data_IF_985936999188
#
_entry.id   IF_985936999188
#
_cell.length_a   1.000
_cell.length_b   1.000
_cell.length_c   1.000
_cell.angle_alpha   90.00
_cell.angle_beta   90.00
_cell.angle_gamma   90.00
#
_symmetry.space_group_name_H-M   'P 1'
#
loop_
_entity.id
_entity.type
_entity.pdbx_description
1 polymer ?
#
# COMPACT_ATOMS: atom_id res chain seq x y z
N UNK A 1 22.70 54.04 64.79
CA UNK A 1 21.64 52.33 65.46
C UNK A 1 21.26 51.98 63.75
N UNK A 2 21.91 50.81 63.43
CA UNK A 2 21.51 50.18 62.21
C UNK A 2 20.67 48.87 62.40
N UNK A 3 19.41 49.11 61.99
CA UNK A 3 18.58 47.80 62.02
C UNK A 3 19.16 46.35 61.23
N UNK A 4 19.24 45.24 62.25
CA UNK A 4 19.65 43.52 61.27
C UNK A 4 18.44 43.85 60.20
N UNK A 5 19.21 43.04 58.94
CA UNK A 5 17.83 42.64 58.10
C UNK A 5 18.46 41.06 58.66
N UNK A 6 17.27 40.26 58.81
CA UNK A 6 17.37 38.77 58.58
C UNK A 6 17.20 38.41 57.35
N UNK A 7 18.00 37.31 56.62
CA UNK A 7 17.79 36.57 55.78
C UNK A 7 17.17 35.57 55.78
N UNK A 8 16.37 35.40 55.70
CA UNK A 8 15.31 34.23 55.23
C UNK A 8 16.05 33.33 54.31
N UNK A 9 16.47 32.24 54.38
CA UNK A 9 16.72 31.18 53.36
C UNK A 9 15.56 30.36 53.05
N UNK A 10 15.07 30.43 51.63
CA UNK A 10 14.28 29.85 50.54
C UNK A 10 14.83 28.74 50.55
N UNK A 11 14.65 27.74 51.24
CA UNK A 11 14.21 25.90 50.53
C UNK A 11 13.57 25.72 49.65
N UNK A 12 14.36 25.74 48.25
CA UNK A 12 14.32 25.06 46.82
C UNK A 12 14.19 23.91 46.86
N UNK A 13 13.22 23.16 47.18
CA UNK A 13 12.58 21.62 46.87
C UNK A 13 12.87 21.84 45.35
N UNK A 14 13.70 21.18 44.51
CA UNK A 14 13.68 20.36 43.28
C UNK A 14 13.02 18.96 43.61
N UNK A 15 11.52 19.64 42.99
CA UNK A 15 10.43 18.19 42.41
C UNK A 15 11.82 17.72 41.08
N UNK A 16 12.39 16.75 41.07
CA UNK A 16 12.83 16.13 39.71
C UNK A 16 11.57 15.35 39.58
N UNK A 17 11.42 15.77 38.32
CA UNK A 17 10.05 14.77 37.42
C UNK A 17 10.56 13.88 37.41
N UNK A 18 10.40 12.43 37.54
CA UNK A 18 10.39 11.35 37.23
C UNK A 18 9.60 11.51 36.14
N UNK A 19 10.42 11.91 34.52
CA UNK A 19 9.26 11.98 33.01
C UNK A 19 9.51 10.10 33.58
N UNK A 20 8.55 9.84 32.98
CA UNK A 20 7.92 8.20 32.79
C UNK A 20 7.93 8.09 31.26
N UNK A 21 9.39 8.05 30.94
CA UNK A 21 9.30 7.60 29.49
C UNK A 21 8.08 6.40 29.25
N UNK A 22 7.17 6.71 28.51
CA UNK A 22 6.26 6.11 27.68
C UNK A 22 7.08 4.96 26.94
N UNK A 23 7.44 4.19 26.93
CA UNK A 23 8.08 3.30 26.00
C UNK A 23 6.97 3.18 24.74
N UNK A 24 7.01 3.75 24.11
CA UNK A 24 6.50 3.74 22.42
C UNK A 24 6.16 1.98 22.11
N UNK A 25 5.28 0.86 22.63
CA UNK A 25 5.62 -0.03 21.75
C UNK A 25 5.90 0.51 20.20
N UNK A 26 6.37 -0.26 19.13
CA UNK A 26 6.57 -0.10 18.12
C UNK A 26 5.15 -0.62 17.56
N UNK A 27 4.81 0.06 16.72
CA UNK A 27 3.60 -0.41 16.07
C UNK A 27 3.91 -1.87 14.86
N UNK A 28 2.81 -2.32 15.26
CA UNK A 28 2.52 -3.95 14.85
C UNK A 28 1.55 -4.45 13.63
N UNK A 29 1.61 -4.80 12.84
CA UNK A 29 0.82 -5.07 11.60
C UNK A 29 0.35 -6.82 11.33
N UNK A 30 -1.02 -7.03 11.87
CA UNK A 30 -1.03 -8.29 10.76
C UNK A 30 -1.18 -8.38 9.49
N UNK A 31 -1.02 -9.48 8.84
CA UNK A 31 -0.82 -9.77 7.24
C UNK A 31 -1.42 -11.06 7.26
N UNK A 32 -2.79 -11.43 6.72
CA UNK A 32 -3.26 -12.31 6.53
C UNK A 32 -3.54 -12.90 5.27
N UNK A 33 -3.32 -13.94 4.70
CA UNK A 33 -2.65 -14.20 3.37
C UNK A 33 -3.61 -15.83 3.06
N UNK A 34 -3.69 -16.29 1.93
CA UNK A 34 -3.91 -17.66 1.09
C UNK A 34 -3.54 -18.93 1.48
N UNK A 35 -2.16 -18.24 2.34
CA UNK A 35 -1.49 -19.73 2.57
C UNK A 35 -1.07 -19.45 4.34
N UNK A 36 -1.84 -17.98 4.60
CA UNK A 36 -1.35 -18.60 6.49
C UNK A 36 -1.03 -16.48 6.68
N UNK A 37 -0.98 -16.24 8.17
CA UNK A 37 -0.79 -15.21 9.04
C UNK A 37 1.00 -14.91 8.93
N UNK A 38 1.11 -13.61 9.27
CA UNK A 38 2.54 -13.34 9.89
C UNK A 38 2.15 -11.99 9.77
N UNK A 39 2.92 -11.52 11.03
CA UNK A 39 3.15 -9.86 11.93
C UNK A 39 4.39 -9.17 11.69
N UNK A 40 3.94 -8.14 11.16
CA UNK A 40 5.42 -7.07 10.93
C UNK A 40 5.01 -6.06 11.68
N UNK A 41 6.38 -5.56 12.33
CA UNK A 41 6.90 -4.88 13.71
C UNK A 41 7.58 -3.99 12.99
N UNK A 42 7.07 -2.65 13.01
CA UNK A 42 7.57 -1.56 12.29
C UNK A 42 8.25 -0.60 12.82
N UNK A 43 9.42 -0.05 12.54
CA UNK A 43 10.69 0.76 13.10
C UNK A 43 10.30 2.23 13.20
N UNK A 44 9.39 2.72 13.41
CA UNK A 44 9.02 4.07 13.99
C UNK A 44 10.14 4.71 13.63
N UNK A 45 10.95 4.92 15.02
CA UNK A 45 12.09 5.56 15.45
C UNK A 45 13.10 5.53 13.82
N UNK A 46 13.11 4.71 13.44
CA UNK A 46 14.60 4.23 12.14
C UNK A 46 13.94 4.86 11.20
N UNK A 47 12.82 4.90 10.73
CA UNK A 47 12.12 4.57 8.99
C UNK A 47 10.91 5.14 9.32
N UNK A 48 10.18 6.31 9.99
CA UNK A 48 9.06 7.52 10.72
C UNK A 48 8.14 7.57 9.07
N UNK A 49 8.55 7.71 8.10
CA UNK A 49 8.12 8.32 7.02
C UNK A 49 7.73 7.27 6.36
N UNK A 50 8.63 6.15 5.95
CA UNK A 50 8.09 4.84 5.20
C UNK A 50 7.45 4.17 6.34
N UNK A 51 7.21 4.33 7.70
CA UNK A 51 6.16 3.54 8.92
C UNK A 51 4.86 4.63 8.33
N UNK A 52 5.02 5.87 8.44
CA UNK A 52 3.60 5.96 8.64
C UNK A 52 2.78 6.13 7.01
N UNK A 53 3.24 5.86 5.98
CA UNK A 53 3.13 5.82 4.82
C UNK A 53 2.68 4.18 4.31
N UNK A 54 3.30 3.39 5.27
CA UNK A 54 2.70 1.64 5.49
C UNK A 54 1.22 2.21 5.87
N UNK A 55 1.49 2.47 7.27
CA UNK A 55 0.06 2.40 7.80
C UNK A 55 -0.70 3.26 7.24
N UNK A 56 -0.58 4.44 7.00
CA UNK A 56 -1.59 4.99 5.65
C UNK A 56 -2.37 3.97 5.06
N UNK A 57 -1.57 3.42 4.17
CA UNK A 57 -2.24 2.02 3.15
C UNK A 57 -2.88 1.30 3.92
N UNK A 58 -1.98 0.48 5.24
CA UNK A 58 -3.20 -0.26 5.97
C UNK A 58 -4.41 0.28 6.42
N UNK A 59 -4.58 1.40 6.94
CA UNK A 59 -5.65 2.31 7.28
C UNK A 59 -6.50 2.14 6.86
N UNK A 60 -6.49 2.26 4.91
CA UNK A 60 -6.95 2.67 3.83
C UNK A 60 -7.59 1.24 3.28
N UNK A 61 -7.71 0.01 4.12
CA UNK A 61 -7.50 -1.55 3.79
C UNK A 61 -6.45 -1.32 1.94
N UNK A 62 -6.16 -0.82 1.41
CA UNK A 62 -5.37 -0.93 0.25
C UNK A 62 -4.98 -2.10 0.27
N UNK A 63 -4.26 -2.76 0.70
CA UNK A 63 -3.75 -4.16 0.64
C UNK A 63 -4.67 -5.55 0.65
N UNK A 64 -5.50 -5.29 0.84
CA UNK A 64 -6.45 -6.31 0.58
C UNK A 64 -6.81 -6.70 -0.91
N UNK A 65 -6.36 -7.47 -1.21
CA UNK A 65 -6.62 -8.07 -2.24
C UNK A 65 -5.34 -8.28 -3.21
N UNK A 66 -4.59 -7.40 -2.46
CA UNK A 66 -3.12 -7.14 -3.42
C UNK A 66 -2.43 -8.62 -3.22
N UNK A 67 -1.16 -9.44 -4.35
CA UNK A 67 -0.81 -9.78 -4.94
C UNK A 67 0.68 -9.67 -4.50
N UNK A 68 1.68 -11.23 -4.41
CA UNK A 68 2.66 -11.48 -3.97
C UNK A 68 2.97 -11.96 -5.41
N UNK A 69 2.65 -10.53 -6.16
CA UNK A 69 3.52 -10.80 -7.52
C UNK A 69 4.79 -11.09 -8.27
N UNK A 70 5.96 -10.74 -7.20
CA UNK A 70 7.54 -11.10 -7.48
C UNK A 70 7.83 -11.98 -6.65
N UNK A 71 7.83 -12.84 -6.70
CA UNK A 71 9.03 -14.20 -5.76
C UNK A 71 10.00 -14.75 -6.27
N UNK A 72 11.22 -14.79 -5.49
CA UNK A 72 12.49 -14.82 -6.19
C UNK A 72 12.82 -15.71 -4.72
N UNK A 73 13.15 -16.98 -5.43
CA UNK A 73 13.64 -18.14 -3.94
C UNK A 73 14.99 -17.79 -3.72
N UNK A 74 15.53 -17.96 -2.51
CA UNK A 74 16.78 -17.28 -1.86
C UNK A 74 17.16 -15.56 -2.29
N UNK A 75 15.79 -15.23 -2.34
CA UNK A 75 16.35 -13.39 -2.61
C UNK A 75 15.29 -13.08 -2.03
N UNK A 76 14.23 -12.45 -2.07
CA UNK A 76 12.58 -11.71 -1.61
C UNK A 76 11.65 -12.33 -2.17
N UNK A 77 10.35 -11.58 -1.18
CA UNK A 77 8.84 -11.82 -1.79
C UNK A 77 8.34 -10.54 -1.92
N UNK A 78 8.07 -9.90 -2.75
CA UNK A 78 7.38 -8.81 -3.03
C UNK A 78 5.94 -8.50 -3.45
N UNK A 79 5.12 -7.61 -2.96
CA UNK A 79 3.76 -7.86 -3.04
C UNK A 79 3.24 -5.97 -2.96
N UNK A 80 1.97 -6.05 -2.72
CA UNK A 80 1.17 -4.68 -2.06
C UNK A 80 1.37 -3.67 -3.24
N UNK A 81 1.40 -3.90 -4.57
CA UNK A 81 1.04 -2.90 -6.16
C UNK A 81 -0.04 -3.43 -6.56
N UNK A 82 -0.22 -4.57 -7.01
CA UNK A 82 -0.88 -5.56 -7.66
C UNK A 82 -2.25 -6.52 -7.26
N UNK A 83 -3.39 -6.14 -7.82
CA UNK A 83 -4.30 -7.14 -7.94
C UNK A 83 -4.35 -8.41 -8.02
N UNK A 84 -4.99 -9.12 -8.07
CA UNK A 84 -5.64 -10.76 -8.49
C UNK A 84 -5.89 -10.97 -9.86
N UNK A 85 -5.93 -9.35 -10.95
CA UNK A 85 -6.13 -9.72 -12.66
C UNK A 85 -4.61 -8.73 -12.67
N UNK A 86 -3.73 -8.78 -11.83
CA UNK A 86 -2.57 -7.99 -12.19
C UNK A 86 -2.63 -6.13 -12.37
N UNK A 87 -3.36 -5.70 -12.45
CA UNK A 87 -3.87 -4.41 -12.04
C UNK A 87 -3.34 -3.43 -10.91
N UNK A 88 -2.65 -2.34 -11.66
CA UNK A 88 -1.66 -1.38 -10.54
C UNK A 88 -3.01 -1.04 -9.40
N UNK A 89 -3.06 -0.66 -8.09
CA UNK A 89 -3.65 -0.23 -7.39
C UNK A 89 -3.15 1.50 -7.34
N UNK A 90 -4.21 2.36 -7.71
CA UNK A 90 -3.51 3.56 -7.23
C UNK A 90 -3.11 3.78 -6.16
N UNK A 91 -1.91 4.69 -6.49
CA UNK A 91 -1.03 4.80 -4.65
C UNK A 91 -0.95 6.51 -4.52
N UNK A 92 -0.67 6.66 -3.02
CA UNK A 92 -0.38 7.86 -2.36
C UNK A 92 0.77 8.36 -2.92
N UNK A 93 1.37 9.55 -2.60
CA UNK A 93 2.69 10.52 -3.31
C UNK A 93 4.08 9.19 -2.62
N UNK A 94 5.03 9.55 -3.35
CA UNK A 94 6.40 8.60 -2.88
C UNK A 94 6.91 9.34 -1.98
N UNK A 95 7.25 8.47 -0.94
CA UNK A 95 8.28 8.76 0.20
C UNK A 95 9.60 8.98 -0.08
N UNK A 96 10.37 9.99 0.68
CA UNK A 96 11.63 9.97 0.95
C UNK A 96 12.35 8.82 1.45
N UNK A 97 13.89 8.45 0.76
CA UNK A 97 13.88 7.17 1.20
C UNK A 97 15.39 7.55 2.77
N UNK A 98 14.55 6.51 3.05
CA UNK A 98 15.07 6.47 4.51
C UNK A 98 16.22 5.38 4.89
N UNK A 99 17.14 4.86 3.85
CA UNK A 99 18.02 3.21 3.78
C UNK A 99 19.51 3.76 4.48
N UNK A 100 19.38 4.96 4.26
CA UNK A 100 20.79 5.56 5.34
C UNK A 100 20.78 5.50 6.76
N UNK A 101 19.95 4.97 7.72
CA UNK A 101 19.41 5.32 9.05
C UNK A 101 20.38 3.81 9.53
N UNK A 102 21.15 2.99 8.96
CA UNK A 102 21.80 1.95 9.52
C UNK A 102 20.93 0.89 9.54
N UNK A 103 20.12 0.76 9.26
CA UNK A 103 18.82 -0.65 8.98
C UNK A 103 19.28 -1.03 7.56
N UNK A 104 19.87 -2.80 8.16
CA UNK A 104 19.81 -3.44 6.97
C UNK A 104 19.31 -3.98 6.49
N UNK A 105 19.53 -4.82 5.37
CA UNK A 105 17.77 -5.52 4.44
C UNK A 105 18.40 -7.14 4.98
N UNK A 106 18.89 -7.40 6.01
CA UNK A 106 18.86 -8.83 6.45
C UNK A 106 17.73 -9.71 6.57
N UNK A 107 17.47 -10.90 6.38
CA UNK A 107 16.66 -11.71 6.42
C UNK A 107 15.71 -11.38 7.40
N UNK A 108 14.10 -11.58 6.88
CA UNK A 108 13.03 -11.38 8.03
C UNK A 108 12.53 -9.63 7.86
N UNK A 109 13.69 -8.69 7.15
CA UNK A 109 13.10 -7.89 7.05
C UNK A 109 12.18 -7.29 6.19
N UNK A 110 11.50 -6.41 6.17
CA UNK A 110 10.53 -5.60 5.13
C UNK A 110 10.81 -4.23 5.15
N UNK A 111 11.52 -4.11 3.84
CA UNK A 111 12.21 -2.93 3.15
C UNK A 111 10.97 -2.58 1.91
N UNK A 112 10.51 -0.87 1.35
CA UNK A 112 10.16 -0.47 0.48
C UNK A 112 10.83 -0.68 -0.79
N UNK A 113 9.17 -0.97 -1.81
CA UNK A 113 10.11 -1.32 -3.24
C UNK A 113 10.17 0.02 -3.95
N UNK A 114 11.22 0.46 -4.83
CA UNK A 114 11.18 1.81 -5.69
C UNK A 114 11.60 1.48 -6.96
N UNK A 115 11.37 2.22 -8.14
CA UNK A 115 11.94 2.04 -9.27
C UNK A 115 13.36 2.50 -9.10
N UNK A 116 13.98 2.92 -10.17
CA UNK A 116 15.74 3.80 -10.16
C UNK A 116 15.56 4.45 -9.52
N UNK A 117 14.54 5.27 -9.32
CA UNK A 117 14.76 6.97 -8.50
C UNK A 117 14.89 6.76 -6.86
N UNK A 118 15.97 6.75 -5.92
CA UNK A 118 15.91 6.57 -4.89
C UNK A 118 14.64 6.60 -3.65
N UNK A 119 14.31 7.87 -4.60
CA UNK A 119 12.73 8.24 -3.41
C UNK A 119 11.38 8.05 -4.41
N UNK A 120 10.88 6.78 -4.29
CA UNK A 120 9.97 6.95 -5.20
C UNK A 120 9.36 5.74 -4.94
N UNK A 121 9.92 5.20 -3.70
CA UNK A 121 8.88 4.15 -3.20
C UNK A 121 7.08 4.66 -2.47
N UNK A 122 6.35 3.56 -2.93
CA UNK A 122 4.86 4.22 -2.50
C UNK A 122 4.15 2.97 -1.55
N UNK A 123 3.04 1.92 -2.67
CA UNK A 123 2.64 0.88 -1.56
C UNK A 123 3.60 -0.53 -1.61
N UNK A 124 4.08 -0.54 -2.57
CA UNK A 124 5.16 -1.39 -2.93
C UNK A 124 6.23 -1.81 -1.55
N UNK A 125 6.17 -3.30 -1.19
CA UNK A 125 7.15 -3.44 -0.21
C UNK A 125 7.99 -4.91 -0.59
N UNK A 126 8.75 -5.69 0.35
CA UNK A 126 9.43 -6.37 -0.07
C UNK A 126 10.13 -7.19 1.18
N UNK A 127 9.92 -8.49 1.42
CA UNK A 127 10.37 -8.91 2.64
C UNK A 127 11.64 -10.42 2.15
N UNK A 128 13.06 -10.11 2.81
CA UNK A 128 14.16 -10.13 2.62
C UNK A 128 14.22 -12.21 3.06
N UNK A 129 14.46 -13.17 2.57
CA UNK A 129 14.94 -14.38 2.33
C UNK A 129 16.13 -14.91 3.09
N UNK A 130 17.01 -13.96 3.04
CA UNK A 130 18.24 -14.07 3.12
C UNK A 130 18.98 -12.60 3.55
N UNK A 131 20.02 -12.59 4.17
CA UNK A 131 20.95 -11.57 3.98
C UNK A 131 21.06 -11.02 2.49
N UNK A 132 20.70 -9.66 2.27
CA UNK A 132 20.35 -9.00 0.95
C UNK A 132 21.57 -7.94 1.21
N UNK A 133 22.90 -7.93 1.17
CA UNK A 133 24.04 -7.13 1.82
C UNK A 133 23.60 -5.66 0.59
N UNK A 134 23.78 -6.15 -0.80
CA UNK A 134 23.84 -5.50 -1.88
C UNK A 134 22.42 -4.42 -1.77
N UNK A 135 21.27 -4.74 -1.33
CA UNK A 135 20.68 -3.53 -1.50
C UNK A 135 20.82 -2.47 -0.04
N UNK A 136 21.69 -3.07 0.76
CA UNK A 136 21.99 -1.72 1.59
C UNK A 136 22.26 -0.14 1.19
N UNK A 137 22.25 0.32 1.55
CA UNK A 137 22.93 2.04 1.37
C UNK A 137 24.36 1.92 1.24
N UNK A 138 25.25 1.89 0.60
CA UNK A 138 26.41 2.40 0.61
C UNK A 138 27.53 3.21 0.08
N UNK A 139 28.45 4.05 1.05
CA UNK A 139 29.21 5.06 0.33
C UNK A 139 28.47 6.10 0.04
N UNK A 140 28.01 6.80 -0.80
CA UNK A 140 27.10 7.81 -1.34
C UNK A 140 25.77 7.30 -1.96
N UNK A 141 25.70 6.06 -2.08
CA UNK A 141 24.29 5.58 -3.47
C UNK A 141 23.51 5.05 -2.38
N UNK A 142 21.94 4.94 -2.27
CA UNK A 142 20.81 5.18 -1.53
C UNK A 142 20.34 3.48 -1.64
N UNK A 143 20.25 2.71 -0.88
CA UNK A 143 19.78 1.28 -0.92
C UNK A 143 18.26 1.56 -0.66
N UNK A 144 17.62 0.37 -0.20
CA UNK A 144 15.93 0.36 -0.18
C UNK A 144 16.03 0.17 1.11
N UNK A 145 15.02 1.22 1.65
CA UNK A 145 14.36 1.36 2.93
C UNK A 145 13.78 0.41 3.59
N UNK A 146 14.46 -0.38 4.76
CA UNK A 146 13.82 -1.41 5.50
C UNK A 146 13.05 -0.42 6.70
N UNK A 147 11.88 -0.77 6.65
CA UNK A 147 10.61 -0.41 7.51
C UNK A 147 10.35 -0.91 8.60
N UNK A 148 10.48 -2.27 8.68
CA UNK A 148 9.91 -3.29 9.55
C UNK A 148 10.89 -4.70 9.88
N UNK A 149 10.38 -5.36 10.41
CA UNK A 149 10.55 -7.15 9.90
C UNK A 149 9.36 -7.70 10.66
N UNK A 150 9.29 -8.71 9.71
CA UNK A 150 8.42 -10.25 10.29
C UNK A 150 8.74 -10.48 11.42
N UNK A 151 7.89 -10.47 12.50
CA UNK A 151 8.22 -11.16 14.06
C UNK A 151 7.58 -12.31 14.68
N UNK A 152 6.38 -12.93 13.72
CA UNK A 152 5.84 -13.98 13.76
C UNK A 152 5.55 -14.13 12.26
N UNK A 153 5.89 -15.78 12.05
CA UNK A 153 5.04 -16.40 10.99
C UNK A 153 6.11 -16.38 9.55
N UNK A 154 7.38 -16.30 10.12
CA UNK A 154 8.30 -16.63 8.86
C UNK A 154 8.12 -17.64 8.49
N UNK A 155 7.64 -18.79 8.50
CA UNK A 155 7.44 -20.25 8.07
C UNK A 155 6.27 -19.61 6.80
N UNK A 156 5.56 -18.62 7.03
CA UNK A 156 4.49 -18.73 6.12
C UNK A 156 5.20 -17.81 4.47
N UNK A 157 6.06 -17.04 4.95
CA UNK A 157 6.46 -16.27 3.77
C UNK A 157 7.73 -17.34 3.18
N UNK A 158 8.39 -18.27 3.97
CA UNK A 158 9.45 -18.93 3.20
C UNK A 158 8.29 -20.36 2.22
N UNK A 159 6.87 -20.32 2.73
CA UNK A 159 6.00 -21.41 2.05
C UNK A 159 6.05 -20.65 0.77
N UNK A 160 5.65 -19.22 1.02
CA UNK A 160 5.04 -18.55 -0.42
C UNK A 160 6.07 -18.56 -1.31
N UNK A 161 7.68 -18.19 -0.94
CA UNK A 161 9.29 -18.35 -1.65
C UNK A 161 9.31 -19.82 -2.03
N UNK A 162 8.70 -21.09 -1.86
CA UNK A 162 8.88 -22.01 -2.37
C UNK A 162 7.98 -22.54 -3.35
N UNK A 163 6.92 -21.70 -3.35
CA UNK A 163 5.95 -22.17 -4.44
C UNK A 163 6.36 -22.46 -6.00
N UNK A 164 6.04 -23.06 -6.96
CA UNK A 164 6.88 -22.64 -8.14
C UNK A 164 6.12 -21.28 -8.76
N UNK A 165 7.30 -20.80 -9.36
CA UNK A 165 6.74 -19.55 -10.22
C UNK A 165 6.83 -19.81 -11.42
N UNK A 166 5.88 -18.72 -12.21
CA UNK A 166 5.51 -18.64 -13.54
C UNK A 166 5.52 -17.37 -14.33
N UNK A 167 4.73 -16.77 -15.42
CA UNK A 167 4.39 -15.95 -15.93
C UNK A 167 3.07 -15.66 -15.11
N UNK A 168 2.70 -14.38 -14.92
CA UNK A 168 1.28 -13.66 -14.65
C UNK A 168 1.40 -12.31 -14.49
N UNK A 169 0.03 -12.06 -15.80
CA UNK A 169 -0.22 -10.32 -16.19
C UNK A 169 1.21 -10.00 -16.77
N UNK A 170 1.95 -8.92 -16.40
CA UNK A 170 2.92 -8.21 -17.23
C UNK A 170 4.41 -8.99 -16.68
N UNK A 171 4.56 -9.78 -15.59
CA UNK A 171 5.23 -10.70 -15.16
C UNK A 171 5.75 -12.14 -15.94
N UNK A 172 7.32 -12.17 -16.08
CA UNK A 172 7.06 -13.05 -17.42
C UNK A 172 7.80 -14.60 -16.58
N UNK A 173 8.18 -14.57 -15.03
CA UNK A 173 8.63 -15.90 -14.07
C UNK A 173 8.47 -15.70 -13.01
N UNK A 174 8.27 -14.66 -12.36
CA UNK A 174 8.38 -14.46 -10.68
C UNK A 174 7.27 -14.09 -10.24
N UNK A 175 6.47 -15.18 -10.67
CA UNK A 175 4.48 -15.27 -10.16
C UNK A 175 4.17 -16.25 -9.53
N UNK A 176 3.85 -16.65 -8.16
CA UNK A 176 3.98 -17.79 -7.22
C UNK A 176 2.36 -18.23 -8.46
N UNK A 177 2.31 -20.08 -7.89
CA UNK A 177 1.09 -20.75 -8.62
C UNK A 177 0.79 -21.75 -7.37
N UNK A 178 -0.20 -21.72 -7.30
CA UNK A 178 -1.02 -20.50 -7.04
C UNK A 178 -0.93 -19.40 -6.48
N UNK A 179 -1.29 -18.26 -7.60
CA UNK A 179 -0.94 -17.04 -6.74
C UNK A 179 -1.48 -16.38 -5.43
N UNK A 180 -0.58 -16.11 -4.42
CA UNK A 180 -0.88 -15.75 -3.14
C UNK A 180 -1.12 -14.90 -2.78
N UNK A 181 -2.59 -14.09 -2.62
CA UNK A 181 -2.93 -12.87 -1.91
C UNK A 181 -2.89 -12.57 -0.56
N UNK A 182 -3.12 -11.31 0.06
CA UNK A 182 -3.07 -10.84 1.18
C UNK A 182 -4.74 -10.75 1.68
N UNK A 183 -5.53 -11.45 2.12
CA UNK A 183 -7.00 -11.84 2.76
C UNK A 183 -7.24 -10.32 3.15
N UNK A 184 -6.06 -10.05 4.39
CA UNK A 184 -6.38 -8.56 5.23
C UNK A 184 -5.38 -8.09 5.70
N UNK A 185 -5.11 -6.72 5.97
CA UNK A 185 -4.05 -6.23 6.52
C UNK A 185 -4.43 -5.56 7.50
N UNK A 186 -4.23 -5.33 8.83
CA UNK A 186 -4.27 -4.50 9.43
C UNK A 186 -3.57 -4.18 11.26
N UNK A 187 -3.83 -3.28 11.20
CA UNK A 187 -2.96 -2.52 12.58
C UNK A 187 -3.38 -3.99 13.81
N UNK A 188 -2.58 -3.71 14.36
CA UNK A 188 -2.27 -4.50 16.22
C UNK A 188 -2.39 -3.62 16.96
N UNK A 189 -4.13 -3.58 17.60
CA UNK A 189 -3.99 -1.77 18.41
C UNK A 189 -3.84 -2.35 20.12
N UNK A 190 -4.35 -3.54 20.56
CA UNK A 190 -4.02 -3.89 21.84
C UNK A 190 -4.55 -5.57 21.67
N UNK A 191 -4.34 -6.53 22.04
CA UNK A 191 -4.88 -7.82 21.99
C UNK A 191 -5.77 -8.00 23.39
N UNK A 192 -6.71 -7.54 23.59
CA UNK A 192 -7.70 -7.79 24.14
C UNK A 192 -8.36 -8.91 24.78
N UNK A 193 -7.76 -10.20 23.80
CA UNK A 193 -8.44 -11.55 24.09
C UNK A 193 -6.99 -12.49 24.18
N UNK A 194 -5.83 -12.36 25.18
CA UNK A 194 -4.38 -13.08 24.80
C UNK A 194 -4.66 -14.51 25.36
N UNK A 195 -5.44 -15.02 26.04
CA UNK A 195 -6.11 -16.39 26.27
C UNK A 195 -6.90 -17.02 25.58
N UNK A 196 -8.08 -16.24 24.82
CA UNK A 196 -8.63 -16.93 23.72
C UNK A 196 -7.99 -17.58 22.28
N UNK A 197 -8.40 -18.55 22.16
CA UNK A 197 -8.09 -19.33 20.83
C UNK A 197 -8.81 -18.46 20.04
N UNK A 198 -8.51 -18.21 18.67
CA UNK A 198 -8.77 -17.72 17.12
C UNK A 198 -9.83 -18.15 17.03
N UNK A 199 -10.43 -18.90 16.98
CA UNK A 199 -11.84 -19.62 16.73
C UNK A 199 -12.62 -18.61 17.95
N UNK A 200 -12.63 -18.71 19.49
CA UNK A 200 -13.43 -18.03 20.04
C UNK A 200 -12.74 -16.72 20.34
N UNK A 201 -11.85 -15.89 19.83
CA UNK A 201 -11.78 -14.43 19.19
C UNK A 201 -12.75 -14.21 18.28
N UNK A 202 -12.75 -14.93 17.54
CA UNK A 202 -13.20 -14.41 16.04
C UNK A 202 -15.25 -14.61 16.38
N UNK A 203 -15.39 -15.77 17.38
CA UNK A 203 -16.93 -15.56 17.85
C UNK A 203 -17.14 -14.80 18.99
N UNK A 204 -16.15 -13.94 19.66
CA UNK A 204 -16.37 -12.58 20.49
C UNK A 204 -15.89 -11.67 19.70
N UNK A 205 -15.30 -10.98 18.59
CA UNK A 205 -15.15 -9.81 17.83
C UNK A 205 -17.04 -9.91 17.08
N UNK A 206 -17.24 -11.21 16.70
CA UNK A 206 -18.24 -10.72 15.59
C UNK A 206 -19.66 -10.70 16.61
N UNK A 207 -19.53 -11.04 17.82
CA UNK A 207 -20.65 -10.91 18.73
C UNK A 207 -21.04 -8.97 19.13
N UNK A 208 -19.10 -8.60 19.33
CA UNK A 208 -19.25 -6.99 19.82
C UNK A 208 -19.55 -6.68 18.56
N UNK A 209 -19.40 -6.70 17.30
CA UNK A 209 -19.60 -6.84 15.60
C UNK A 209 -21.06 -6.14 15.77
N UNK A 210 -22.04 -7.30 15.84
CA UNK A 210 -23.46 -7.13 15.71
C UNK A 210 -24.20 -6.17 16.87
N UNK A 211 -23.41 -6.18 18.10
CA UNK A 211 -23.85 -6.00 19.20
C UNK A 211 -23.53 -4.18 19.23
N UNK A 212 -22.78 -3.62 18.49
CA UNK A 212 -22.75 -2.45 18.19
C UNK A 212 -23.27 -1.99 16.97
N UNK A 213 -23.44 -2.29 16.53
CA UNK A 213 -24.63 -2.09 14.86
C UNK A 213 -25.74 -2.14 15.12
N UNK A 214 -26.36 -3.15 16.11
CA UNK A 214 -27.62 -3.20 17.00
C UNK A 214 -27.67 -1.85 17.55
N UNK A 215 -26.78 -0.63 17.79
CA UNK A 215 -26.75 -0.21 19.04
C UNK A 215 -26.50 1.28 18.11
N UNK A 216 -26.22 1.28 16.88
CA UNK A 216 -25.72 2.23 15.82
C UNK A 216 -24.47 3.19 16.75
N UNK A 217 -23.45 2.44 17.52
CA UNK A 217 -22.88 2.82 17.99
C UNK A 217 -21.31 2.69 16.43
N UNK A 218 -21.32 3.45 15.82
CA UNK A 218 -20.39 2.92 14.33
C UNK A 218 -19.34 3.46 14.62
N UNK A 219 -18.58 3.86 16.13
CA UNK A 219 -17.34 4.10 16.07
C UNK A 219 -16.87 2.75 16.43
N UNK A 220 -17.50 2.31 18.06
CA UNK A 220 -17.61 0.64 18.58
C UNK A 220 -17.35 -0.30 17.57
N UNK A 221 -18.18 -0.32 16.69
CA UNK A 221 -18.54 -1.50 15.21
C UNK A 221 -17.28 -1.35 14.35
N UNK A 222 -16.35 -0.09 13.63
CA UNK A 222 -15.25 0.42 12.97
C UNK A 222 -14.10 -0.45 13.72
N UNK A 223 -13.84 -0.39 15.10
CA UNK A 223 -13.20 -0.30 16.23
C UNK A 223 -12.82 -2.18 15.96
N UNK A 224 -14.25 -2.51 16.17
CA UNK A 224 -13.76 -4.26 16.33
C UNK A 224 -13.91 -4.72 15.02
N UNK A 225 -14.59 -4.29 13.80
CA UNK A 225 -14.24 -4.72 12.38
C UNK A 225 -12.64 -5.21 12.07
N UNK A 226 -12.29 -3.85 12.67
CA UNK A 226 -10.23 -3.85 12.54
C UNK A 226 -10.08 -4.74 13.61
N UNK A 227 -10.18 -5.05 14.81
CA UNK A 227 -9.36 -6.19 15.48
C UNK A 227 -9.73 -7.23 15.25
N UNK A 228 -11.41 -7.70 14.18
CA UNK A 228 -11.62 -8.84 13.49
C UNK A 228 -10.62 -9.32 12.18
N UNK A 229 -10.30 -7.92 11.59
CA UNK A 229 -9.64 -8.28 10.30
C UNK A 229 -7.92 -8.13 11.06
N UNK A 230 -7.83 -7.88 12.13
CA UNK A 230 -6.10 -8.33 12.63
C UNK A 230 -5.61 -9.82 12.99
N UNK A 231 -7.19 -10.23 13.38
CA UNK A 231 -7.28 -11.49 13.52
C UNK A 231 -7.42 -12.27 12.38
N UNK A 232 -7.20 -12.00 11.21
CA UNK A 232 -7.20 -12.54 10.27
C UNK A 232 -9.03 -13.36 10.25
N UNK A 233 -9.99 -12.52 10.54
CA UNK A 233 -11.26 -13.33 10.67
C UNK A 233 -11.50 -13.05 9.25
N UNK A 234 -12.55 -13.80 8.02
CA UNK A 234 -13.00 -13.29 7.15
C UNK A 234 -14.33 -13.51 7.13
N UNK A 235 -14.92 -12.38 6.55
CA UNK A 235 -15.88 -11.94 6.27
C UNK A 235 -17.06 -12.19 5.17
N UNK A 236 -18.44 -12.54 5.89
CA UNK A 236 -19.14 -13.31 5.01
C UNK A 236 -19.44 -11.91 3.80
N UNK A 237 -20.31 -11.80 2.83
CA UNK A 237 -21.03 -10.79 2.02
C UNK A 237 -21.42 -9.42 3.03
N UNK A 238 -22.88 -10.52 3.50
CA UNK A 238 -23.59 -9.77 4.59
C UNK A 238 -22.81 -8.81 5.52
N UNK A 239 -21.90 -9.08 6.18
CA UNK A 239 -20.78 -8.44 6.95
C UNK A 239 -20.10 -7.37 6.07
N UNK A 240 -19.43 -7.57 4.92
CA UNK A 240 -18.32 -6.70 3.96
C UNK A 240 -19.53 -5.74 3.68
N UNK A 241 -20.60 -5.80 3.70
CA UNK A 241 -21.61 -4.68 3.41
C UNK A 241 -21.67 -3.38 4.70
N UNK A 242 -21.89 -4.13 5.91
CA UNK A 242 -21.79 -4.03 6.95
C UNK A 242 -20.62 -3.35 7.25
N UNK A 243 -19.76 -3.88 7.17
CA UNK A 243 -18.29 -3.36 7.89
C UNK A 243 -18.24 -1.84 6.85
N UNK A 244 -18.60 -1.54 5.55
CA UNK A 244 -18.75 -0.71 4.38
C UNK A 244 -19.77 0.18 4.74
N UNK A 245 -20.41 0.18 5.44
CA UNK A 245 -21.53 1.03 5.65
C UNK A 245 -21.07 1.82 7.33
N UNK A 246 -20.80 0.89 8.27
CA UNK A 246 -19.77 1.37 9.32
C UNK A 246 -18.62 2.14 9.09
N UNK A 247 -17.88 1.90 8.48
CA UNK A 247 -16.62 2.67 7.94
C UNK A 247 -16.87 4.08 7.47
N UNK A 248 -17.86 3.72 6.83
CA UNK A 248 -18.76 5.47 5.97
C UNK A 248 -19.32 6.07 6.79
N UNK A 249 -19.79 5.96 7.80
CA UNK A 249 -20.40 6.43 8.79
C UNK A 249 -19.45 6.92 9.94
N UNK A 250 -18.11 6.95 9.98
CA UNK A 250 -17.52 7.41 10.61
C UNK A 250 -16.26 8.10 9.97
N UNK A 251 -16.51 8.40 8.51
CA UNK A 251 -15.69 9.05 7.40
C UNK A 251 -14.55 8.41 7.22
N UNK A 252 -14.29 7.20 6.94
CA UNK A 252 -13.68 5.73 6.99
C UNK A 252 -13.58 5.69 5.37
N UNK A 253 -13.91 6.63 4.31
CA UNK A 253 -14.42 6.75 3.10
C UNK A 253 -13.30 5.51 2.16
N UNK A 254 -11.90 5.96 2.30
CA UNK A 254 -11.30 4.81 1.44
C UNK A 254 -11.34 2.99 1.83
N UNK A 255 -11.28 2.77 3.12
CA UNK A 255 -11.90 1.72 3.82
C UNK A 255 -13.24 1.11 3.21
N UNK A 256 -13.93 2.04 3.44
CA UNK A 256 -15.69 1.77 2.95
C UNK A 256 -15.41 1.25 1.77
N UNK A 257 -14.77 1.85 0.66
CA UNK A 257 -14.99 1.79 -1.04
C UNK A 257 -14.09 0.04 -1.25
N UNK A 258 -12.97 -0.14 0.02
CA UNK A 258 -12.40 -1.35 -0.23
C UNK A 258 -13.40 -2.49 0.03
N UNK A 259 -14.04 -2.34 1.23
CA UNK A 259 -15.08 -3.38 1.39
C UNK A 259 -16.16 -3.22 1.01
N UNK A 260 -16.62 -2.54 -0.19
CA UNK A 260 -17.85 -2.63 -1.10
C UNK A 260 -17.04 -3.02 -2.13
N UNK A 261 -15.63 -2.84 -2.78
CA UNK A 261 -15.54 -3.73 -3.66
C UNK A 261 -14.55 -5.36 -3.54
N UNK A 262 -14.66 -5.87 -2.24
CA UNK A 262 -14.86 -6.68 -1.75
C UNK A 262 -16.05 -7.28 -1.72
N UNK A 263 -17.52 -6.72 -1.23
CA UNK A 263 -18.60 -7.31 -1.29
C UNK A 263 -19.29 -7.47 -2.78
N UNK A 264 -18.65 -6.67 -3.81
CA UNK A 264 -19.67 -6.33 -4.84
C UNK A 264 -19.06 -7.27 -5.93
N UNK A 265 -18.04 -8.17 -5.42
CA UNK A 265 -17.04 -8.79 -6.53
C UNK A 265 -17.48 -10.47 -6.25
N UNK A 266 -18.53 -10.85 -4.69
CA UNK A 266 -18.80 -12.10 -4.46
C UNK A 266 -20.39 -11.97 -4.57
N UNK A 267 -21.09 -10.77 -3.90
CA UNK A 267 -22.29 -11.02 -3.52
C UNK A 267 -23.22 -10.99 -5.22
N UNK A 268 -24.46 -12.19 -4.76
CA UNK A 268 -25.39 -11.54 -5.77
C UNK A 268 -25.70 -10.54 -6.51
N UNK A 269 -25.75 -10.26 -7.64
CA UNK A 269 -25.74 -9.15 -8.54
C UNK A 269 -27.61 -8.64 -8.92
N UNK A 270 -28.34 -9.42 -8.41
CA UNK A 270 -29.86 -9.66 -8.35
C UNK A 270 -30.48 -9.72 -7.18
N UNK A 271 -29.35 -8.79 -5.92
CA UNK A 271 -30.05 -8.57 -4.70
C UNK A 271 -30.37 -7.51 -4.60
N UNK A 272 -31.13 -6.92 -3.82
CA UNK A 272 -31.35 -5.76 -3.11
C UNK A 272 -30.04 -4.95 -2.25
N UNK A 273 -29.36 -5.59 -1.81
CA UNK A 273 -27.83 -5.22 -0.71
C UNK A 273 -27.09 -4.98 -1.71
N UNK A 274 -27.00 -5.88 -3.32
CA UNK A 274 -25.77 -4.93 -3.99
C UNK A 274 -26.31 -3.83 -4.91
N UNK A 275 -27.79 -3.64 -4.93
CA UNK A 275 -27.82 -2.34 -5.62
C UNK A 275 -27.65 -1.32 -4.33
N UNK A 276 -27.59 -1.64 -3.64
CA UNK A 276 -27.81 -0.63 -2.03
C UNK A 276 -26.14 -0.09 -1.87
N UNK A 277 -25.21 -1.51 -2.30
CA UNK A 277 -23.84 -1.22 -2.14
C UNK A 277 -23.19 -0.54 -3.39
N UNK A 278 -23.77 -0.48 -4.39
CA UNK A 278 -23.60 0.01 -5.27
C UNK A 278 -23.84 1.43 -5.30
N UNK A 279 -25.03 1.92 -4.58
CA UNK A 279 -25.25 3.51 -4.45
C UNK A 279 -24.95 3.98 -3.16
N UNK A 280 -24.39 3.31 -2.67
CA UNK A 280 -23.12 3.81 -1.32
C UNK A 280 -21.54 4.32 -2.04
N UNK A 281 -21.42 3.19 -2.81
CA UNK A 281 -20.25 3.49 -3.88
C UNK A 281 -20.22 4.58 -4.75
N UNK A 282 -21.47 5.18 -4.84
CA UNK A 282 -21.20 6.29 -5.99
C UNK A 282 -21.46 7.25 -5.25
N UNK A 283 -21.65 7.26 -3.63
CA UNK A 283 -22.23 8.57 -3.08
C UNK A 283 -20.76 8.54 -2.21
N UNK A 284 -19.80 7.49 -2.05
CA UNK A 284 -18.30 7.70 -1.48
C UNK A 284 -17.22 8.01 -2.48
N UNK A 285 -17.77 7.96 -3.88
CA UNK A 285 -16.62 8.16 -4.70
C UNK A 285 -16.80 9.39 -5.03
N UNK A 286 -17.81 10.34 -4.93
CA UNK A 286 -17.29 12.27 -5.23
C UNK A 286 -16.78 12.51 -4.00
N UNK A 287 -16.56 12.26 -3.34
CA UNK A 287 -15.64 12.45 -1.77
C UNK A 287 -13.90 12.52 -2.40
N UNK A 288 -13.87 11.03 -2.59
CA UNK A 288 -12.42 10.57 -3.59
C UNK A 288 -12.21 11.44 -4.99
N UNK A 289 -13.32 11.39 -5.10
CA UNK A 289 -13.37 12.40 -6.97
C UNK A 289 -13.09 13.77 -6.69
N UNK A 290 -13.37 14.60 -5.75
CA UNK A 290 -13.44 15.67 -5.34
C UNK A 290 -11.49 16.06 -4.93
N UNK A 291 -11.53 15.34 -4.10
CA UNK A 291 -9.16 15.16 -3.34
C UNK A 291 -8.72 15.07 -4.65
N UNK A 292 -9.19 14.26 -5.88
CA UNK A 292 -8.48 13.75 -6.68
C UNK A 292 -8.59 14.63 -7.57
N UNK A 293 -9.83 15.39 -7.88
CA UNK A 293 -9.94 16.51 -8.82
C UNK A 293 -9.21 18.37 -8.47
N UNK A 294 -8.93 18.31 -7.63
CA UNK A 294 -8.10 19.12 -6.49
C UNK A 294 -6.91 18.81 -6.84
N UNK A 295 -6.20 17.71 -6.76
CA UNK A 295 -4.81 17.18 -6.75
C UNK A 295 -4.41 17.32 -8.53
N UNK A 296 -5.20 16.72 -8.97
CA UNK A 296 -5.43 16.90 -10.52
C UNK A 296 -5.56 18.51 -10.82
N UNK A 297 -5.80 19.15 -10.70
CA UNK A 297 -6.43 20.35 -10.80
C UNK A 297 -5.06 20.85 -10.44
N UNK A 298 -4.48 21.31 -9.19
CA UNK A 298 -2.90 21.73 -8.56
C UNK A 298 -2.08 21.00 -9.40
N UNK A 299 -1.98 19.19 -10.00
CA UNK A 299 -1.45 19.23 -10.84
C UNK A 299 -0.93 20.36 -12.25
N UNK A 300 -2.39 20.06 -12.63
CA UNK A 300 -2.44 20.72 -13.63
C UNK A 300 -2.13 21.90 -13.83
N UNK A 301 -1.98 23.31 -12.73
CA UNK A 301 -1.76 24.10 -12.68
C UNK A 301 -0.31 24.60 -12.65
N UNK A 302 0.48 23.17 -12.09
CA UNK A 302 2.07 23.25 -11.53
C UNK A 302 2.89 22.89 -13.07
N UNK A 303 2.26 22.15 -13.84
CA UNK A 303 2.69 21.19 -15.23
C UNK A 303 2.30 22.17 -16.33
N UNK A 304 1.71 23.23 -16.02
CA UNK A 304 1.14 23.60 -17.23
C UNK A 304 1.38 23.72 -18.79
N UNK A 305 3.46 23.97 -18.46
CA UNK A 305 3.73 23.83 -19.92
C UNK A 305 4.04 22.50 -20.28
N UNK A 306 3.94 20.90 -19.10
CA UNK A 306 4.41 19.70 -19.26
C UNK A 306 3.34 19.08 -20.60
N UNK A 307 2.98 18.57 -21.62
CA UNK A 307 2.01 18.00 -22.22
C UNK A 307 2.23 16.59 -22.40
N UNK A 308 1.13 15.55 -21.28
CA UNK A 308 0.96 14.43 -21.15
C UNK A 308 0.68 13.89 -22.35
N UNK A 309 1.21 12.36 -22.44
CA UNK A 309 1.10 12.07 -23.77
C UNK A 309 -0.12 11.16 -23.84
N UNK A 310 -1.16 11.01 -24.54
CA UNK A 310 -2.40 10.01 -24.71
C UNK A 310 -1.89 8.54 -24.53
N UNK A 311 -2.44 7.61 -23.78
CA UNK A 311 -1.99 6.06 -24.02
C UNK A 311 -2.36 5.74 -25.12
N UNK A 312 -1.66 4.85 -26.14
CA UNK A 312 -2.06 4.21 -27.60
C UNK A 312 -2.76 3.42 -26.85
N UNK A 313 -3.70 2.94 -27.92
CA UNK A 313 -4.55 1.57 -27.87
C UNK A 313 -3.58 0.42 -28.11
N UNK A 314 -3.67 -0.66 -27.80
CA UNK A 314 -3.12 -2.12 -28.00
C UNK A 314 -3.55 -3.02 -28.76
N UNK A 315 -3.23 -3.39 -29.92
CA UNK A 315 -4.04 -4.34 -30.54
C UNK A 315 -4.00 -5.67 -30.19
N UNK A 316 -5.37 -6.45 -30.11
CA UNK A 316 -5.30 -7.44 -29.60
C UNK A 316 -4.96 -8.68 -30.73
N UNK A 317 -3.87 -9.66 -29.89
CA UNK A 317 -3.18 -10.46 -30.92
C UNK A 317 -4.03 -11.57 -31.45
N UNK A 318 -5.12 -11.67 -30.57
CA UNK A 318 -6.26 -12.57 -31.15
C UNK A 318 -7.15 -12.25 -32.62
N UNK A 319 -6.96 -10.78 -33.17
CA UNK A 319 -8.24 -10.42 -34.01
C UNK A 319 -7.26 -9.57 -34.79
N UNK A 320 -6.11 -9.11 -34.15
CA UNK A 320 -5.35 -8.18 -35.11
C UNK A 320 -4.45 -8.60 -36.26
N UNK A 321 -5.05 -7.98 -37.37
CA UNK A 321 -3.59 -8.31 -38.65
C UNK A 321 -2.32 -7.60 -38.11
N UNK A 322 -1.30 -7.86 -39.28
CA UNK A 322 -0.21 -7.45 -38.82
C UNK A 322 0.23 -6.13 -39.56
N UNK A 323 -0.28 -5.48 -40.08
CA UNK A 323 -0.65 -3.98 -40.42
C UNK A 323 -1.26 -3.05 -39.35
N UNK A 324 -2.27 -3.95 -38.74
CA UNK A 324 -2.77 -3.28 -37.14
C UNK A 324 -1.74 -3.30 -35.86
N UNK A 325 -1.12 -4.51 -35.86
CA UNK A 325 0.39 -4.38 -35.22
C UNK A 325 1.39 -3.92 -35.28
N UNK A 326 2.03 -3.68 -36.52
CA UNK A 326 3.03 -2.53 -37.02
C UNK A 326 2.15 -1.28 -36.81
N UNK A 327 1.31 -0.65 -37.20
CA UNK A 327 0.98 0.64 -37.12
C UNK A 327 0.88 0.69 -35.18
N UNK A 328 0.44 -0.06 -34.40
CA UNK A 328 0.41 -0.44 -32.75
C UNK A 328 1.96 -0.22 -32.38
N UNK A 329 2.73 -0.30 -33.50
CA UNK A 329 4.18 -0.46 -32.66
C UNK A 329 4.90 0.70 -33.35
N UNK A 330 4.31 1.50 -33.77
CA UNK A 330 4.60 3.04 -34.20
C UNK A 330 3.98 4.04 -33.52
N UNK A 331 3.05 3.77 -33.03
CA UNK A 331 1.88 4.47 -31.75
C UNK A 331 2.75 4.91 -30.51
N UNK A 332 2.74 2.89 -30.06
CA UNK A 332 3.72 3.02 -28.74
C UNK A 332 5.12 4.11 -28.98
N UNK A 333 5.89 3.51 -29.85
CA UNK A 333 6.84 4.57 -30.44
C UNK A 333 6.95 5.82 -30.16
N UNK A 334 5.70 6.43 -30.40
CA UNK A 334 5.45 7.49 -30.51
C UNK A 334 5.41 8.28 -29.00
N UNK A 335 4.31 7.42 -28.85
CA UNK A 335 4.16 7.55 -27.08
C UNK A 335 5.08 7.76 -26.14
N UNK A 336 5.86 6.98 -26.25
CA UNK A 336 7.17 6.64 -25.45
C UNK A 336 8.51 7.43 -25.83
N UNK A 337 7.77 8.44 -26.74
CA UNK A 337 9.07 9.58 -27.37
C UNK A 337 8.62 10.65 -26.95
N UNK A 338 6.81 10.79 -26.53
CA UNK A 338 6.52 11.90 -26.18
C UNK A 338 6.50 11.63 -24.19
N UNK A 339 6.36 10.64 -23.95
CA UNK A 339 6.81 10.25 -22.57
C UNK A 339 8.31 10.89 -21.97
N UNK A 340 8.86 10.33 -22.98
CA UNK A 340 10.59 11.22 -22.44
C UNK A 340 10.35 12.23 -22.11
N UNK A 341 9.84 13.16 -23.08
CA UNK A 341 9.56 14.48 -23.28
C UNK A 341 8.89 15.32 -21.88
N UNK A 342 7.58 14.38 -21.63
CA UNK A 342 7.50 14.75 -20.38
C UNK A 342 8.13 14.77 -18.77
N UNK A 343 9.12 13.56 -18.87
CA UNK A 343 9.57 13.14 -17.93
C UNK A 343 10.69 14.27 -17.79
N UNK A 344 11.55 14.62 -18.97
CA UNK A 344 12.47 15.85 -18.79
C UNK A 344 11.75 17.03 -18.17
N UNK A 345 10.24 17.40 -18.96
CA UNK A 345 9.82 18.53 -18.29
C UNK A 345 9.59 18.40 -16.90
N UNK A 346 8.99 16.72 -16.25
CA UNK A 346 8.83 17.21 -14.83
C UNK A 346 9.68 17.23 -14.12
N UNK A 347 11.11 16.80 -14.68
CA UNK A 347 12.69 16.30 -13.72
C UNK A 347 13.10 18.06 -14.01
N UNK A 348 13.22 19.04 -14.69
CA UNK A 348 13.44 20.21 -14.89
C UNK A 348 12.26 21.17 -13.55
N UNK A 349 11.21 20.66 -13.65
CA UNK A 349 10.15 21.64 -13.19
C UNK A 349 10.04 21.05 -11.28
N UNK A 350 10.58 19.90 -11.27
CA UNK A 350 10.83 19.24 -9.73
C UNK A 350 12.18 19.89 -8.85
N UNK A 351 13.07 20.90 -10.03
CA UNK A 351 14.22 21.18 -9.54
C UNK A 351 13.97 22.84 -9.03
N UNK A 352 12.94 22.92 -9.45
CA UNK A 352 12.60 24.89 -9.49
C UNK A 352 11.69 25.19 -8.21
N UNK A 353 11.17 23.92 -7.85
CA UNK A 353 9.98 23.77 -6.98
C UNK A 353 10.28 23.42 -5.47
N UNK A 354 9.32 23.53 -4.50
CA UNK A 354 9.65 23.49 -3.14
C UNK A 354 8.64 22.69 -2.05
N UNK A 355 8.83 21.69 -0.80
CA UNK A 355 7.81 21.51 -0.37
C UNK A 355 6.76 20.47 -0.79
N UNK A 356 5.57 20.83 -0.55
CA UNK A 356 4.19 19.71 -1.17
C UNK A 356 4.31 19.58 -2.38
N UNK A 357 4.49 20.83 -3.24
CA UNK A 357 4.11 21.21 -5.09
C UNK A 357 5.51 20.54 -5.48
N UNK A 358 6.16 20.35 -5.35
CA UNK A 358 7.71 19.59 -5.53
C UNK A 358 7.49 17.85 -5.24
N UNK A 359 6.80 17.14 -4.40
CA UNK A 359 6.54 16.23 -4.13
C UNK A 359 5.07 15.93 -4.78
N UNK A 360 4.38 16.47 -5.45
CA UNK A 360 3.67 16.51 -6.40
C UNK A 360 3.99 15.97 -7.45
N UNK A 361 5.03 16.84 -7.95
CA UNK A 361 5.91 17.00 -9.55
C UNK A 361 6.64 15.47 -9.29
N UNK A 362 6.93 15.32 -8.51
CA UNK A 362 7.94 13.50 -8.41
C UNK A 362 7.07 12.43 -8.38
N UNK A 363 5.69 12.57 -8.01
CA UNK A 363 4.95 11.82 -8.28
C UNK A 363 3.88 12.05 -9.30
N UNK A 364 4.08 12.80 -10.14
CA UNK A 364 3.57 13.13 -11.32
C UNK A 364 4.84 11.82 -12.20
N UNK A 365 5.78 12.87 -12.18
CA UNK A 365 6.63 11.82 -12.65
C UNK A 365 6.57 10.40 -12.81
N UNK A 366 7.05 9.64 -11.22
CA UNK A 366 6.82 8.40 -11.26
C UNK A 366 5.69 7.51 -11.99
N UNK A 367 4.67 8.08 -11.69
CA UNK A 367 3.52 8.03 -12.31
C UNK A 367 3.67 7.26 -14.02
N UNK A 368 4.12 8.67 -14.75
CA UNK A 368 4.73 9.01 -16.13
C UNK A 368 5.83 7.19 -16.77
N UNK A 369 6.25 7.41 -15.19
CA UNK A 369 7.64 6.45 -15.77
C UNK A 369 6.62 4.92 -15.51
N UNK A 370 5.43 4.39 -14.34
CA UNK A 370 4.88 3.56 -14.64
C UNK A 370 4.16 3.01 -15.70
N UNK A 371 3.37 4.17 -16.46
CA UNK A 371 2.81 4.34 -17.30
C UNK A 371 3.86 3.89 -18.88
N UNK A 372 4.17 4.53 -18.58
CA UNK A 372 5.43 4.01 -20.16
C UNK A 372 5.84 2.63 -20.13
N UNK A 373 6.68 2.06 -18.60
CA UNK A 373 6.56 0.39 -18.61
C UNK A 373 5.83 0.06 -19.06
N UNK A 374 4.45 -0.13 -18.33
CA UNK A 374 3.58 -0.52 -18.40
C UNK A 374 2.62 -0.59 -19.90
N UNK A 375 2.72 0.45 -20.70
CA UNK A 375 2.58 0.58 -22.41
C UNK A 375 3.15 -0.65 -22.62
N UNK A 376 4.23 -0.30 -22.56
CA UNK A 376 5.17 -0.86 -23.51
C UNK A 376 5.31 -2.71 -23.09
N UNK A 377 5.04 -2.93 -22.05
CA UNK A 377 4.89 -4.58 -21.47
C UNK A 377 3.72 -4.96 -22.18
N UNK A 378 2.43 -4.33 -22.39
CA UNK A 378 1.06 -4.37 -22.65
C UNK A 378 1.61 -4.75 -24.10
N UNK A 379 1.97 -4.13 -24.82
CA UNK A 379 1.89 -4.07 -26.24
C UNK A 379 3.25 -5.60 -26.36
N UNK A 380 4.29 -5.64 -26.00
CA UNK A 380 5.19 -6.65 -25.57
C UNK A 380 4.23 -7.92 -25.29
N UNK A 381 3.47 -7.97 -24.63
CA UNK A 381 2.73 -9.23 -24.92
C UNK A 381 1.99 -9.47 -25.60
N UNK A 382 1.06 -8.81 -26.48
CA UNK A 382 0.43 -8.89 -27.43
C UNK A 382 0.71 -9.05 -28.67
N UNK A 383 2.06 -8.61 -28.71
CA UNK A 383 3.02 -8.76 -30.15
C UNK A 383 3.49 -10.16 -29.74
N UNK A 384 3.82 -10.76 -28.88
CA UNK A 384 4.56 -12.33 -28.25
C UNK A 384 3.12 -13.10 -28.92
N UNK A 385 2.38 -12.78 -27.77
CA UNK A 385 0.91 -14.15 -28.59
C UNK A 385 0.57 -13.83 -30.04
N UNK A 386 0.66 -12.72 -30.67
CA UNK A 386 0.53 -12.70 -31.93
C UNK A 386 1.25 -13.25 -32.53
N UNK A 387 2.58 -13.42 -32.66
CA UNK A 387 3.79 -13.86 -33.24
C UNK A 387 3.75 -15.75 -32.74
N UNK A 388 2.64 -16.19 -31.65
CA UNK A 388 2.75 -17.33 -31.51
C UNK A 388 1.39 -18.13 -32.23
N UNK A 389 0.51 -17.16 -32.81
CA UNK A 389 -0.64 -17.40 -33.33
C UNK A 389 -0.23 -17.73 -35.11
N UNK A 390 0.81 -17.55 -35.37
CA UNK A 390 0.68 -17.33 -37.02
C UNK A 390 2.15 -18.74 -37.28
#
# INVERSE_FOLDING_TARGET
MKPNMRIRHAMYISLLGLGFAESSSAATVAVCTDLGNFTIELFDERSPAHVANFLEYVDRGYYTGTVFHRVIAGFMVQGGGYNREYRNKPTLTPVMNESKNGVRNDRGTVAAARTGDPHSATSQFYINLVDNASLNASGGDWGYSVFGRVSAGMEVIDEIAALSTGSGGPFRSDVTDPLVATTSMARIVEDRYPTLSTEERHATLLREIETAVAANDNATAAERFGEYRAACGELEPDLLFTEARVLAAVDRNPAAIESLDEFLRVADTTSETYLQALSLSRQLDPAVNEQRSAAQQRLAELAGDCEFPTEPTTPDANVATMEQMVAGQDDIKTYMEQSNELLECLDDLADDLKDDDREMIIAAYNNAVDEQEGVAERFNAQRVLFLSLQ
#
